data_IF_994186444385
#
_entry.id   IF_994186444385
#
_cell.length_a   1.000
_cell.length_b   1.000
_cell.length_c   1.000
_cell.angle_alpha   90.00
_cell.angle_beta   90.00
_cell.angle_gamma   90.00
#
_symmetry.space_group_name_H-M   'P 1'
#
loop_
_entity.id
_entity.type
_entity.pdbx_description
1 polymer ?
#
# COMPACT_ATOMS: atom_id res chain seq x y z
N UNK A 1 12.78 -17.52 -10.27
CA UNK A 1 12.82 -16.55 -9.36
C UNK A 1 11.82 -16.53 -8.14
N UNK A 2 12.16 -17.32 -7.26
CA UNK A 2 11.05 -17.03 -5.69
C UNK A 2 10.61 -15.90 -5.18
N UNK A 3 11.37 -14.69 -5.40
CA UNK A 3 11.80 -13.09 -5.37
C UNK A 3 10.02 -12.76 -5.18
N UNK A 4 9.06 -12.79 -6.23
CA UNK A 4 7.89 -12.53 -7.15
C UNK A 4 7.15 -12.94 -6.43
N UNK A 5 6.50 -14.24 -5.79
CA UNK A 5 6.27 -15.24 -4.85
C UNK A 5 6.32 -14.64 -3.07
N UNK A 6 7.20 -14.02 -3.16
CA UNK A 6 7.07 -13.62 -1.68
C UNK A 6 6.73 -12.14 -1.65
N UNK A 7 7.32 -11.60 -2.49
CA UNK A 7 6.51 -10.02 -2.47
C UNK A 7 5.33 -9.84 -2.77
N UNK A 8 4.12 -10.71 -3.28
CA UNK A 8 3.13 -11.22 -3.55
C UNK A 8 2.53 -11.62 -2.43
N UNK A 9 3.13 -12.22 -1.71
CA UNK A 9 2.64 -12.72 -0.08
C UNK A 9 2.61 -11.68 1.09
N UNK A 10 3.63 -11.20 0.78
CA UNK A 10 3.87 -9.89 1.60
C UNK A 10 2.76 -9.04 1.19
N UNK A 11 2.36 -8.33 0.02
CA UNK A 11 1.85 -7.16 -0.26
C UNK A 11 0.26 -7.35 -0.05
N UNK A 12 0.04 -9.01 0.45
CA UNK A 12 -1.28 -9.28 1.02
C UNK A 12 -1.50 -9.81 1.93
N UNK A 13 0.01 -9.75 3.11
CA UNK A 13 -0.14 -10.26 3.92
C UNK A 13 -0.34 -11.78 4.50
N UNK A 14 -0.45 -12.30 3.74
CA UNK A 14 0.10 -13.83 3.64
C UNK A 14 1.23 -14.71 3.89
N UNK A 15 1.27 -15.56 5.13
CA UNK A 15 2.67 -16.58 4.96
C UNK A 15 2.97 -17.28 4.21
N UNK A 16 4.10 -17.61 3.57
CA UNK A 16 5.05 -18.49 2.48
C UNK A 16 5.37 -19.31 2.85
N UNK A 17 5.36 -20.66 2.96
CA UNK A 17 6.36 -21.44 3.43
C UNK A 17 7.33 -21.95 2.28
N UNK A 18 8.53 -21.74 3.05
CA UNK A 18 9.83 -21.38 2.26
C UNK A 18 10.69 -23.07 2.51
N UNK A 19 10.92 -23.17 1.08
CA UNK A 19 11.91 -24.31 1.43
C UNK A 19 13.29 -23.67 1.23
N UNK A 20 14.18 -23.89 2.25
CA UNK A 20 15.37 -23.58 2.91
C UNK A 20 16.44 -24.20 3.63
N UNK A 21 17.51 -24.66 2.84
CA UNK A 21 18.54 -26.17 3.81
C UNK A 21 17.95 -26.91 3.41
N UNK A 22 16.60 -27.70 2.55
CA UNK A 22 16.36 -29.15 2.69
C UNK A 22 15.36 -29.01 4.03
N UNK A 23 14.85 -27.63 4.30
CA UNK A 23 14.07 -27.51 5.34
C UNK A 23 12.79 -26.78 5.17
N UNK A 24 11.38 -26.86 5.23
CA UNK A 24 10.06 -26.34 5.05
C UNK A 24 10.35 -25.37 6.19
N UNK A 25 9.34 -24.14 6.37
CA UNK A 25 9.29 -22.85 7.05
C UNK A 25 8.15 -22.22 6.80
N UNK A 26 7.12 -22.13 7.63
CA UNK A 26 6.38 -21.33 6.93
C UNK A 26 6.62 -19.39 7.97
N UNK A 27 6.59 -18.73 7.06
CA UNK A 27 7.31 -17.82 7.59
C UNK A 27 6.37 -16.22 6.87
N UNK A 28 6.41 -15.11 7.85
CA UNK A 28 5.96 -13.64 7.53
C UNK A 28 6.88 -12.81 6.91
N UNK A 29 6.85 -12.51 5.58
CA UNK A 29 7.67 -12.15 5.12
C UNK A 29 8.30 -10.48 5.26
N UNK A 30 9.42 -9.75 5.60
CA UNK A 30 8.85 -8.29 5.62
C UNK A 30 9.86 -7.48 4.75
N UNK A 31 11.36 -8.02 5.10
CA UNK A 31 11.69 -6.89 4.20
C UNK A 31 13.06 -7.76 3.32
N UNK A 32 13.45 -7.09 2.18
CA UNK A 32 14.76 -7.36 1.56
C UNK A 32 15.94 -6.15 2.10
N UNK A 33 16.76 -7.06 2.46
CA UNK A 33 18.02 -6.28 2.61
C UNK A 33 19.68 -6.73 2.47
N UNK A 34 20.28 -5.79 1.52
CA UNK A 34 21.49 -5.99 1.15
C UNK A 34 22.54 -5.58 2.51
N UNK A 35 23.74 -6.46 2.01
CA UNK A 35 24.97 -6.70 3.09
C UNK A 35 26.02 -5.76 2.27
N UNK A 36 27.20 -5.73 2.91
CA UNK A 36 28.13 -4.90 2.48
C UNK A 36 29.06 -5.80 1.74
N UNK A 37 28.65 -7.45 1.61
CA UNK A 37 29.35 -8.18 0.78
C UNK A 37 28.70 -8.41 -0.57
N UNK A 38 27.70 -7.69 -0.50
CA UNK A 38 26.33 -7.80 -1.83
C UNK A 38 25.25 -8.55 -1.86
N UNK A 39 25.47 -9.50 -1.23
CA UNK A 39 24.47 -10.67 -0.18
C UNK A 39 23.11 -9.88 -0.03
N UNK A 40 21.86 -10.67 -0.80
CA UNK A 40 20.51 -10.16 -0.76
C UNK A 40 20.09 -11.01 0.79
N UNK A 41 19.33 -10.83 1.54
CA UNK A 41 18.79 -11.10 2.76
C UNK A 41 17.47 -10.90 2.82
N UNK A 42 16.58 -11.99 2.62
CA UNK A 42 14.92 -11.45 3.03
C UNK A 42 15.03 -12.03 4.62
N UNK A 43 14.34 -10.23 5.17
CA UNK A 43 13.71 -10.75 6.55
C UNK A 43 13.01 -11.47 6.91
N UNK A 44 12.29 -12.12 7.78
CA UNK A 44 11.04 -12.60 7.67
C UNK A 44 10.87 -12.92 9.24
N UNK A 45 9.55 -13.20 9.79
CA UNK A 45 9.19 -13.87 11.10
C UNK A 45 8.78 -15.18 11.03
N UNK A 46 9.60 -16.20 12.12
CA UNK A 46 8.90 -17.42 11.93
C UNK A 46 7.36 -17.73 12.50
N UNK A 47 5.96 -18.36 11.72
CA UNK A 47 4.87 -18.00 12.03
C UNK A 47 4.70 -18.80 13.10
N UNK A 48 4.95 -19.77 13.02
CA UNK A 48 4.50 -20.54 14.33
C UNK A 48 5.42 -19.92 16.11
N UNK A 49 6.87 -20.01 15.98
CA UNK A 49 7.69 -18.87 17.09
C UNK A 49 7.47 -17.57 17.30
N UNK A 50 7.48 -17.01 16.43
CA UNK A 50 7.66 -15.53 16.23
C UNK A 50 8.77 -14.82 16.09
N UNK A 51 10.14 -15.99 16.14
CA UNK A 51 11.41 -15.74 16.42
C UNK A 51 11.50 -14.96 14.49
N UNK A 52 12.18 -13.59 14.73
CA UNK A 52 12.26 -12.87 13.26
C UNK A 52 14.17 -13.73 12.88
N UNK A 53 14.25 -13.78 11.31
CA UNK A 53 15.42 -14.91 10.96
C UNK A 53 15.68 -13.97 9.45
N UNK A 54 16.65 -14.27 9.42
CA UNK A 54 17.46 -13.49 7.83
C UNK A 54 17.86 -14.50 7.08
N UNK A 55 17.10 -14.79 5.86
CA UNK A 55 17.41 -15.89 5.19
C UNK A 55 18.13 -15.65 3.68
N UNK A 56 19.28 -16.03 3.64
CA UNK A 56 20.00 -15.39 1.99
C UNK A 56 19.48 -15.74 0.74
N UNK A 57 18.89 -15.16 -0.28
CA UNK A 57 18.04 -15.30 -1.30
C UNK A 57 18.74 -16.45 -2.16
N UNK A 58 19.58 -16.42 -2.39
CA UNK A 58 21.02 -17.47 -3.19
C UNK A 58 20.61 -18.52 -2.38
N UNK A 59 20.14 -18.99 -1.55
CA UNK A 59 19.77 -20.41 -0.97
C UNK A 59 18.61 -20.77 -0.59
N UNK A 60 17.37 -20.32 -1.39
CA UNK A 60 16.03 -20.32 -1.22
C UNK A 60 16.06 -21.89 -2.23
N UNK A 61 15.43 -22.88 -1.80
CA UNK A 61 15.07 -23.54 -2.92
C UNK A 61 13.76 -23.90 -3.90
N UNK A 62 13.18 -22.86 -2.67
CA UNK A 62 11.60 -23.00 -3.33
C UNK A 62 10.61 -21.97 -2.10
N UNK A 63 9.71 -21.04 -2.77
CA UNK A 63 8.87 -20.86 -1.79
C UNK A 63 7.27 -20.46 -2.48
N UNK A 64 6.31 -21.09 -1.69
CA UNK A 64 4.68 -21.05 -2.42
C UNK A 64 4.08 -19.93 -1.20
N UNK A 65 3.02 -19.09 -1.91
CA UNK A 65 1.77 -18.63 -1.00
C UNK A 65 0.76 -19.79 0.11
N UNK A 66 0.58 -19.54 1.09
CA UNK A 66 -0.15 -19.75 1.73
C UNK A 66 -1.61 -19.33 1.72
N UNK A 67 -2.86 -19.86 2.21
CA UNK A 67 -3.87 -19.06 2.33
C UNK A 67 -3.92 -18.57 4.15
N UNK A 68 -2.60 -18.77 4.55
CA UNK A 68 -3.02 -18.40 6.42
C UNK A 68 -2.10 -16.94 6.46
N UNK A 69 -3.30 -15.78 6.42
CA UNK A 69 -3.05 -14.68 6.60
C UNK A 69 -2.35 -14.53 8.26
N UNK A 70 -1.51 -13.59 7.97
CA UNK A 70 -0.74 -13.11 9.37
C UNK A 70 -1.00 -11.37 9.47
N UNK A 71 -0.97 -11.03 10.88
CA UNK A 71 -1.11 -9.22 11.14
C UNK A 71 0.70 -8.65 11.34
N UNK A 72 0.46 -7.64 10.37
CA UNK A 72 2.21 -7.68 10.50
C UNK A 72 2.58 -6.63 11.87
N UNK A 73 3.56 -7.13 12.25
CA UNK A 73 4.43 -5.82 13.54
C UNK A 73 5.31 -5.05 13.58
N UNK A 74 5.52 -5.33 11.47
CA UNK A 74 7.02 -4.39 11.41
C UNK A 74 6.53 -3.72 10.49
N UNK A 75 7.17 -2.86 9.55
CA UNK A 75 6.88 -1.79 8.20
C UNK A 75 6.85 -2.86 7.03
N UNK A 76 6.56 -3.94 6.10
CA UNK A 76 6.98 -4.56 5.08
C UNK A 76 7.71 -3.43 3.94
N UNK A 77 8.75 -3.90 3.65
CA UNK A 77 9.64 -3.14 2.75
C UNK A 77 10.07 -4.34 1.54
N UNK A 78 8.81 -5.17 0.87
CA UNK A 78 8.82 -5.76 0.23
C UNK A 78 8.58 -5.35 -1.46
N UNK A 79 8.43 -4.04 -1.54
CA UNK A 79 7.82 -3.42 -2.81
C UNK A 79 8.99 -3.69 -3.77
N UNK A 80 8.35 -4.04 -4.76
CA UNK A 80 9.32 -3.02 -5.56
C UNK A 80 9.29 -1.66 -5.56
N UNK A 81 10.30 -0.99 -5.34
CA UNK A 81 10.57 0.40 -5.28
C UNK A 81 10.58 0.97 -6.94
N UNK A 82 9.22 1.38 -7.51
CA UNK A 82 8.62 2.00 -8.71
C UNK A 82 7.15 2.22 -8.98
N UNK A 83 7.12 3.65 -8.84
CA UNK A 83 5.78 4.26 -9.58
C UNK A 83 5.08 3.28 -10.44
N UNK A 84 3.78 2.32 -9.34
CA UNK A 84 3.58 2.20 -10.97
C UNK A 84 2.64 3.32 -11.93
N UNK A 85 3.29 2.80 -13.18
CA UNK A 85 2.26 4.16 -14.22
C UNK A 85 1.73 3.34 -14.75
N UNK A 86 0.45 3.35 -14.10
CA UNK A 86 -0.70 3.52 -14.79
C UNK A 86 -0.86 4.03 -16.08
N UNK A 87 -0.74 3.43 -17.40
CA UNK A 87 -1.66 4.67 -18.23
C UNK A 87 -3.12 5.25 -18.33
N UNK A 88 -3.31 6.23 -18.39
CA UNK A 88 -5.25 6.67 -18.52
C UNK A 88 -5.48 5.63 -19.33
N UNK A 89 -7.02 4.73 -19.36
CA UNK A 89 -7.57 4.13 -20.17
C UNK A 89 -7.99 5.15 -21.25
N UNK A 90 -7.67 5.63 -22.53
CA UNK A 90 -7.90 6.33 -22.98
C UNK A 90 -9.68 6.26 -23.67
N UNK A 91 -10.57 6.91 -23.20
CA UNK A 91 -12.22 6.27 -23.77
C UNK A 91 -11.96 7.30 -24.96
N UNK A 92 -12.21 6.85 -26.13
CA UNK A 92 -12.36 7.97 -27.31
C UNK A 92 -13.75 8.06 -27.37
N UNK A 93 -14.18 8.90 -26.68
CA UNK A 93 -14.83 10.12 -27.16
C UNK A 93 -14.86 11.07 -28.05
N UNK A 94 -15.09 10.61 -28.97
CA UNK A 94 -15.24 11.98 -30.31
C UNK A 94 -16.15 12.84 -29.76
N UNK A 95 -15.23 14.16 -29.70
CA UNK A 95 -15.94 15.38 -30.76
C UNK A 95 -15.20 16.87 -30.54
N UNK A 96 -15.11 17.64 -31.36
CA UNK A 96 -13.78 18.31 -31.94
C UNK A 96 -14.09 19.58 -30.78
N UNK A 97 -13.35 20.85 -30.54
CA UNK A 97 -13.85 21.90 -30.09
C UNK A 97 -12.88 22.86 -29.41
N UNK A 98 -11.63 23.45 -29.92
CA UNK A 98 -11.13 24.85 -29.84
C UNK A 98 -10.58 25.23 -28.89
N UNK A 99 -9.07 24.83 -28.66
CA UNK A 99 -8.18 26.10 -27.51
C UNK A 99 -8.96 27.85 -27.57
N UNK A 100 -8.44 28.20 -25.95
CA UNK A 100 -7.37 29.13 -26.33
C UNK A 100 -6.52 29.54 -25.58
N UNK A 101 -4.77 29.61 -25.57
CA UNK A 101 -4.01 29.93 -24.82
C UNK A 101 -4.32 30.91 -23.42
N UNK A 102 -3.62 30.29 -22.32
CA UNK A 102 -3.47 31.34 -21.69
C UNK A 102 -2.15 30.99 -20.39
N UNK A 103 -1.25 31.50 -20.75
CA UNK A 103 0.01 31.22 -19.84
C UNK A 103 -0.28 31.93 -18.19
N UNK A 104 -0.07 30.93 -17.43
CA UNK A 104 0.06 31.61 -16.15
C UNK A 104 1.01 31.21 -15.42
N UNK A 105 1.90 31.59 -14.10
CA UNK A 105 3.05 31.36 -14.05
C UNK A 105 2.94 30.40 -12.86
N UNK A 106 4.25 28.98 -13.31
CA UNK A 106 4.19 28.41 -12.48
C UNK A 106 4.59 28.99 -11.03
N UNK A 107 3.83 28.96 -10.13
CA UNK A 107 4.16 28.46 -8.63
C UNK A 107 4.15 27.20 -8.10
N UNK A 108 5.38 27.41 -7.81
CA UNK A 108 6.10 25.40 -7.28
C UNK A 108 4.95 25.28 -5.82
N UNK A 109 4.55 24.37 -7.09
CA UNK A 109 3.51 23.87 -5.70
C UNK A 109 4.80 22.64 -4.91
N UNK A 110 4.92 23.38 -3.43
CA UNK A 110 5.28 22.29 -2.28
C UNK A 110 4.17 20.90 -2.42
N UNK A 111 5.36 19.78 -2.78
CA UNK A 111 4.52 18.67 -2.93
C UNK A 111 4.47 17.98 -1.53
N UNK A 112 3.31 18.01 -0.81
CA UNK A 112 2.97 17.83 0.19
C UNK A 112 3.17 15.97 0.05
N UNK A 113 4.30 15.73 0.51
CA UNK A 113 4.60 14.38 0.58
C UNK A 113 4.32 13.53 1.44
N UNK A 114 3.02 13.19 1.56
CA UNK A 114 2.20 11.80 2.40
C UNK A 114 1.21 11.45 2.56
N UNK A 115 0.32 10.48 2.89
CA UNK A 115 -0.73 9.74 2.49
C UNK A 115 -2.25 11.44 2.88
N UNK A 116 -2.77 10.92 2.23
CA UNK A 116 -4.30 11.43 2.22
C UNK A 116 -5.04 10.87 2.26
N UNK A 117 -5.97 10.50 4.01
CA UNK A 117 -6.97 10.29 3.90
C UNK A 117 -8.54 10.44 3.66
N UNK A 118 -9.30 9.61 3.03
CA UNK A 118 -10.68 9.68 2.83
C UNK A 118 -11.65 9.07 3.45
N UNK A 119 -12.10 10.10 4.71
CA UNK A 119 -13.21 9.65 5.34
C UNK A 119 -14.43 9.95 4.81
N UNK A 120 -15.34 8.41 5.05
CA UNK A 120 -16.94 8.48 4.76
C UNK A 120 -17.44 8.68 5.94
N UNK A 121 -18.15 9.54 5.97
CA UNK A 121 -19.42 9.80 7.25
C UNK A 121 -20.43 8.65 7.35
N UNK A 122 -20.60 8.23 8.31
CA UNK A 122 -21.78 6.67 8.85
C UNK A 122 -23.29 7.36 8.52
N UNK A 123 -23.34 8.69 8.59
CA UNK A 123 -24.45 9.21 8.85
C UNK A 123 -25.33 9.76 7.46
N UNK A 124 -24.68 10.10 6.72
CA UNK A 124 -24.37 10.97 5.59
C UNK A 124 -23.70 10.26 3.63
N UNK A 125 -22.75 9.25 4.50
CA UNK A 125 -21.76 8.54 3.17
C UNK A 125 -21.23 10.05 2.43
N UNK A 126 -21.19 11.19 3.26
CA UNK A 126 -20.12 12.29 2.43
C UNK A 126 -18.54 12.47 3.20
N UNK A 127 -17.90 12.20 1.95
CA UNK A 127 -16.32 11.98 1.80
C UNK A 127 -15.16 13.21 2.48
N UNK A 128 -14.44 13.21 2.96
CA UNK A 128 -13.58 13.82 3.69
C UNK A 128 -11.99 13.61 3.40
N UNK A 129 -11.27 14.68 3.13
CA UNK A 129 -9.94 14.07 2.74
C UNK A 129 -9.25 14.85 3.80
N UNK A 130 -8.33 14.47 4.66
CA UNK A 130 -7.39 14.64 5.52
C UNK A 130 -6.29 14.49 5.37
N UNK A 131 -5.38 15.65 5.98
CA UNK A 131 -4.05 15.02 5.96
C UNK A 131 -3.59 13.88 6.86
N UNK A 132 -4.17 13.63 8.51
CA UNK A 132 -3.56 12.77 9.20
C UNK A 132 -4.95 11.77 9.28
N UNK A 133 -4.36 10.40 9.68
CA UNK A 133 -5.37 9.67 10.01
C UNK A 133 -6.71 10.03 11.28
N UNK A 134 -7.79 10.74 10.97
CA UNK A 134 -8.06 10.76 11.86
C UNK A 134 -9.88 10.64 11.41
N UNK A 135 -10.82 9.97 12.06
CA UNK A 135 -11.78 9.70 11.51
C UNK A 135 -13.01 10.81 11.69
N UNK A 136 -12.67 11.87 12.90
CA UNK A 136 -13.88 12.75 13.22
C UNK A 136 -13.91 13.43 12.76
N UNK A 137 -15.27 13.94 12.47
CA UNK A 137 -15.87 14.65 11.52
C UNK A 137 -16.15 16.36 11.65
N UNK A 138 -16.16 17.46 11.68
CA UNK A 138 -16.83 18.86 11.92
C UNK A 138 -18.01 18.72 11.65
N UNK A 139 -18.90 19.95 11.98
CA UNK A 139 -20.08 20.04 11.42
C UNK A 139 -20.03 20.14 10.04
N UNK A 140 -20.79 19.32 9.48
CA UNK A 140 -20.99 19.51 8.05
C UNK A 140 -22.49 19.33 7.33
N UNK A 141 -23.06 19.52 6.27
CA UNK A 141 -24.07 19.18 5.34
C UNK A 141 -24.21 18.11 4.23
N UNK A 142 -24.70 17.47 4.81
CA UNK A 142 -25.50 16.34 4.13
C UNK A 142 -24.91 16.25 2.30
N UNK A 143 -25.31 15.51 1.47
CA UNK A 143 -25.73 15.69 0.38
C UNK A 143 -26.55 16.12 -0.10
N UNK A 144 -27.91 16.23 0.06
CA UNK A 144 -28.91 17.13 0.42
C UNK A 144 -28.94 19.08 1.11
N UNK A 145 -27.86 18.93 1.36
CA UNK A 145 -27.51 20.19 2.26
C UNK A 145 -28.30 20.98 3.53
N UNK A 146 -29.06 19.35 3.91
CA UNK A 146 -29.09 19.89 5.37
C UNK A 146 -28.01 19.47 6.67
N UNK A 147 -28.19 19.45 7.51
CA UNK A 147 -26.90 19.72 8.56
C UNK A 147 -26.52 18.21 9.41
N UNK A 148 -25.72 17.59 9.28
CA UNK A 148 -25.78 16.50 9.35
C UNK A 148 -25.19 15.87 10.72
N UNK A 149 -26.20 15.17 11.31
CA UNK A 149 -25.96 14.92 13.09
C UNK A 149 -24.28 13.68 13.01
N UNK A 150 -23.91 13.43 12.28
CA UNK A 150 -22.41 12.79 12.21
C UNK A 150 -21.54 13.50 12.46
N UNK A 151 -20.79 12.84 13.38
CA UNK A 151 -19.69 13.71 13.81
C UNK A 151 -17.90 12.49 13.42
N UNK A 152 -18.73 11.84 13.10
CA UNK A 152 -17.24 10.24 12.56
C UNK A 152 -17.35 9.74 11.18
N UNK A 153 -16.59 9.44 10.70
CA UNK A 153 -16.88 8.43 9.59
C UNK A 153 -15.72 7.42 9.96
N UNK A 154 -15.93 6.84 8.57
CA UNK A 154 -14.46 5.12 8.74
C UNK A 154 -13.65 5.79 7.17
N UNK A 155 -12.28 5.28 7.22
CA UNK A 155 -11.51 5.21 5.81
C UNK A 155 -11.67 4.40 4.68
N UNK A 156 -12.56 5.22 4.15
CA UNK A 156 -12.58 4.55 2.55
C UNK A 156 -11.59 4.30 1.66
N UNK A 157 -10.32 5.47 1.73
CA UNK A 157 -9.40 5.70 0.80
C UNK A 157 -8.05 6.31 1.30
N UNK A 158 -7.47 5.45 0.89
CA UNK A 158 -5.52 6.53 1.05
C UNK A 158 -5.23 6.94 -0.22
N UNK A 159 -5.50 7.73 -0.31
CA UNK A 159 -4.39 8.70 -1.77
C UNK A 159 -3.10 8.94 -0.97
N UNK A 160 -2.47 8.80 -2.01
CA UNK A 160 -1.03 9.28 -2.49
C UNK A 160 -1.22 10.52 -3.16
N UNK A 161 -0.39 11.59 -2.99
CA UNK A 161 0.51 12.95 -3.98
C UNK A 161 1.28 13.07 -4.55
#
# INVERSE_FOLDING_TARGET
MPLEVIRFAAANHLCVDLAYKRSQRLIEPYSLRRTKDGSLLLHAIRHASGEHRAYRIDQIEGASVTDIPFIPKYAIELTPAGSLHAPSTQHTSHSPGRSPSSRSPVRSIKSHHGPRYVIECYACGKRFTHEKYNMKLGKHKDKQGHPCSGRMGHLIDTKWS
#
